data_IF_381133848044
#
_entry.id   IF_381133848044
#
_cell.length_a   1.000
_cell.length_b   1.000
_cell.length_c   1.000
_cell.angle_alpha   90.00
_cell.angle_beta   90.00
_cell.angle_gamma   90.00
#
_symmetry.space_group_name_H-M   'P 1'
#
loop_
_entity.id
_entity.type
_entity.pdbx_description
1 polymer ?
#
# COMPACT_ATOMS: atom_id res chain seq x y z
N UNK A 1 -12.85 1.69 26.31
CA UNK A 1 -12.44 1.91 24.72
C UNK A 1 -11.36 1.53 24.33
N UNK A 2 -10.94 0.54 24.66
CA UNK A 2 -9.63 -0.36 24.21
C UNK A 2 -10.10 -1.39 22.93
N UNK A 3 -10.86 -2.34 22.58
CA UNK A 3 -11.74 -3.12 21.58
C UNK A 3 -11.48 -2.62 20.13
N UNK A 4 -11.45 -1.64 20.34
CA UNK A 4 -11.78 -0.60 18.62
C UNK A 4 -10.04 -0.45 17.98
N UNK A 5 -9.22 -0.19 19.01
CA UNK A 5 -7.86 0.09 18.79
C UNK A 5 -7.07 -1.14 18.15
N UNK A 6 -7.87 -2.57 18.85
CA UNK A 6 -6.88 -3.90 18.66
C UNK A 6 -7.59 -4.23 17.03
N UNK A 7 -8.96 -4.45 17.10
CA UNK A 7 -9.15 -4.42 15.84
C UNK A 7 -9.07 -3.36 14.60
N UNK A 8 -8.42 -2.23 14.58
CA UNK A 8 -7.79 -1.21 13.66
C UNK A 8 -6.43 -1.84 13.74
N UNK A 9 -5.68 -2.28 14.39
CA UNK A 9 -4.48 -2.34 13.99
C UNK A 9 -4.38 -3.74 13.47
N UNK A 10 -5.46 -5.16 13.90
CA UNK A 10 -5.57 -5.93 13.17
C UNK A 10 -5.51 -6.00 11.73
N UNK A 11 -6.92 -4.94 11.49
CA UNK A 11 -7.09 -4.17 10.17
C UNK A 11 -6.09 -4.05 9.46
N UNK A 12 -5.38 -3.24 9.81
CA UNK A 12 -3.74 -2.47 9.23
C UNK A 12 -3.12 -3.22 8.50
N UNK A 13 -2.71 -4.12 10.10
CA UNK A 13 -1.87 -5.29 9.44
C UNK A 13 -2.50 -6.52 8.32
N UNK A 14 -3.80 -6.72 8.17
CA UNK A 14 -4.36 -7.47 7.28
C UNK A 14 -3.92 -6.84 5.80
N UNK A 15 -4.47 -5.05 5.76
CA UNK A 15 -4.25 -4.44 4.64
C UNK A 15 -3.04 -4.35 4.25
N UNK A 16 -1.55 -4.55 5.19
CA UNK A 16 -0.13 -4.40 4.69
C UNK A 16 0.17 -5.52 4.01
N UNK A 17 -0.39 -7.06 4.37
CA UNK A 17 0.05 -7.86 4.18
C UNK A 17 -0.51 -7.98 2.37
N UNK A 18 -1.69 -7.74 2.40
CA UNK A 18 -2.22 -7.84 0.98
C UNK A 18 -1.70 -7.09 0.14
N UNK A 19 -1.30 -5.55 0.69
CA UNK A 19 -0.72 -4.48 -0.25
C UNK A 19 0.24 -5.31 -0.47
N UNK A 20 1.27 -6.08 0.28
CA UNK A 20 2.63 -6.33 -0.15
C UNK A 20 2.62 -6.98 -1.23
N UNK A 21 1.62 -8.15 -1.20
CA UNK A 21 1.15 -9.07 -2.24
C UNK A 21 0.68 -8.83 -3.48
N UNK A 22 -0.07 -7.96 -3.05
CA UNK A 22 -0.41 -6.99 -4.63
C UNK A 22 0.82 -6.06 -5.29
N UNK A 23 1.93 -5.56 -4.37
CA UNK A 23 2.86 -4.84 -5.60
C UNK A 23 4.12 -5.85 -5.57
N UNK A 24 4.31 -7.10 -4.89
CA UNK A 24 4.34 -8.45 -5.73
C UNK A 24 4.34 -9.28 -6.79
N UNK A 25 3.16 -8.73 -7.03
CA UNK A 25 2.25 -9.30 -8.37
C UNK A 25 2.28 -8.48 -9.38
N UNK A 26 3.00 -7.30 -8.99
CA UNK A 26 2.52 -6.39 -9.78
C UNK A 26 1.47 -5.76 -10.16
N UNK A 27 0.39 -6.23 -9.41
CA UNK A 27 -1.37 -5.84 -9.42
C UNK A 27 -1.56 -4.53 -8.32
N UNK A 28 -0.99 -3.06 -9.63
CA UNK A 28 -0.80 -1.82 -9.46
C UNK A 28 -2.17 -1.31 -8.78
N UNK A 29 -3.28 -1.60 -9.58
CA UNK A 29 -4.60 -1.26 -9.34
C UNK A 29 -5.04 -1.63 -8.12
N UNK A 30 -5.12 -2.40 -7.29
CA UNK A 30 -5.10 -3.48 -6.44
C UNK A 30 -4.24 -3.59 -4.94
N UNK A 31 -2.49 -2.51 -5.33
CA UNK A 31 -1.66 -1.91 -4.42
C UNK A 31 -2.00 -0.74 -3.90
N UNK A 32 -2.77 0.20 -5.32
CA UNK A 32 -3.39 1.48 -4.61
C UNK A 32 -4.65 1.54 -3.74
N UNK A 33 -5.70 0.34 -4.58
CA UNK A 33 -6.44 0.63 -3.99
C UNK A 33 -6.27 0.29 -2.10
N UNK A 34 -5.54 -0.45 -1.86
CA UNK A 34 -5.30 -1.38 -0.15
C UNK A 34 -4.26 -0.06 0.22
N UNK A 35 -3.32 0.69 -0.20
CA UNK A 35 -2.78 1.62 0.14
C UNK A 35 -3.97 3.01 0.23
N UNK A 36 -4.75 3.20 -0.05
CA UNK A 36 -5.84 3.71 0.30
C UNK A 36 -6.45 3.87 1.07
N UNK A 37 -7.27 2.46 1.31
CA UNK A 37 -7.76 1.85 2.78
C UNK A 37 -7.16 2.19 4.05
N UNK A 38 -5.67 1.81 4.22
CA UNK A 38 -4.58 1.99 5.00
C UNK A 38 -4.87 3.45 5.25
N UNK A 39 -4.65 4.16 4.73
CA UNK A 39 -4.50 5.53 4.97
C UNK A 39 -5.70 6.35 5.15
N UNK A 40 -7.38 5.59 4.86
CA UNK A 40 -8.42 5.96 5.69
C UNK A 40 -8.55 5.61 6.86
N UNK A 41 -8.13 4.26 6.90
CA UNK A 41 -7.51 3.82 8.37
C UNK A 41 -6.62 4.53 9.24
N UNK A 42 -5.48 4.98 9.14
CA UNK A 42 -4.57 5.74 9.82
C UNK A 42 -5.24 7.00 10.69
N UNK A 43 -6.09 7.60 9.15
CA UNK A 43 -6.69 8.83 9.50
C UNK A 43 -7.64 8.80 10.53
N UNK A 44 -8.61 7.93 10.24
CA UNK A 44 -9.83 7.72 11.28
C UNK A 44 -8.72 6.69 13.12
N UNK A 45 -7.59 6.74 13.42
CA UNK A 45 -6.63 5.67 14.34
C UNK A 45 -5.18 5.76 13.77
N UNK A 46 -4.53 6.99 14.54
CA UNK A 46 -3.53 7.06 14.58
C UNK A 46 -2.43 6.14 14.78
N UNK A 47 -2.96 5.47 15.45
CA UNK A 47 -1.90 4.63 15.87
C UNK A 47 -1.76 3.22 14.82
N UNK A 48 -2.73 3.31 13.92
CA UNK A 48 -2.63 2.59 12.71
C UNK A 48 -0.70 3.23 12.31
N UNK A 49 -0.79 4.26 11.97
CA UNK A 49 0.22 5.32 11.09
C UNK A 49 1.49 5.05 10.66
N UNK A 50 2.15 3.96 11.98
CA UNK A 50 3.19 3.14 11.37
C UNK A 50 3.61 1.99 10.48
N UNK A 51 2.50 1.56 10.34
CA UNK A 51 1.91 0.44 9.53
C UNK A 51 1.37 1.20 8.08
N UNK A 52 1.44 2.40 7.78
CA UNK A 52 0.88 3.33 6.89
C UNK A 52 2.59 3.73 6.29
N UNK A 53 3.33 3.78 7.10
CA UNK A 53 4.98 3.98 6.65
C UNK A 53 6.13 2.96 6.28
N UNK A 54 4.86 1.74 7.07
CA UNK A 54 5.67 0.42 6.19
C UNK A 54 5.07 0.10 4.76
N UNK A 55 4.16 0.45 4.61
CA UNK A 55 3.60 0.30 3.38
C UNK A 55 4.32 1.39 2.18
N UNK A 56 4.36 2.87 2.48
CA UNK A 56 5.18 3.99 1.84
C UNK A 56 6.82 3.30 1.38
N UNK A 57 7.25 2.84 2.56
CA UNK A 57 8.64 2.31 2.15
C UNK A 57 8.82 0.75 1.39
N UNK A 58 7.74 0.34 1.64
CA UNK A 58 7.55 -1.49 0.51
C UNK A 58 7.51 -0.74 -1.01
N UNK A 59 6.38 0.50 -0.90
CA UNK A 59 5.89 1.07 -2.26
C UNK A 59 7.43 1.52 -3.01
N UNK A 60 7.74 2.29 -2.42
CA UNK A 60 9.24 3.02 -3.03
C UNK A 60 10.51 1.79 -3.56
N UNK A 61 10.47 0.88 -2.71
CA UNK A 61 11.18 -0.28 -2.95
C UNK A 61 11.07 -1.07 -4.36
N UNK A 62 9.87 -1.43 -4.37
CA UNK A 62 9.12 -1.87 -6.01
C UNK A 62 9.33 -1.35 -7.05
N UNK A 63 8.75 -0.36 -6.54
CA UNK A 63 8.79 1.05 -7.83
C UNK A 63 10.09 1.64 -8.34
N UNK A 64 11.57 1.16 -7.73
CA UNK A 64 12.43 1.17 -8.07
C UNK A 64 13.22 0.36 -9.38
N UNK A 65 12.36 -0.72 -9.32
CA UNK A 65 12.16 -1.70 -10.61
C UNK A 65 12.03 -1.59 -11.36
N UNK A 66 11.35 -0.45 -11.72
CA UNK A 66 10.31 -0.30 -13.38
C UNK A 66 10.84 0.33 -14.03
N UNK A 67 11.74 -0.26 -15.17
CA UNK A 67 12.38 0.58 -16.00
C UNK A 67 11.65 1.65 -16.85
N UNK A 68 11.93 2.85 -16.89
CA UNK A 68 11.52 3.91 -16.86
C UNK A 68 11.45 4.02 -18.81
N UNK A 69 11.66 3.16 -19.26
CA UNK A 69 12.06 3.04 -21.06
C UNK A 69 10.92 1.98 -21.77
N UNK A 70 9.65 2.49 -22.01
CA UNK A 70 9.11 2.03 -23.10
C UNK A 70 9.26 3.98 -24.17
N UNK A 71 9.90 3.57 -24.81
CA UNK A 71 9.79 4.49 -25.66
C UNK A 71 7.97 4.38 -26.61
N UNK A 72 7.31 5.42 -26.73
CA UNK A 72 6.14 5.44 -27.60
C UNK A 72 6.42 5.39 -28.99
N UNK A 73 6.03 3.96 -29.47
CA UNK A 73 6.24 3.88 -30.76
C UNK A 73 5.21 4.87 -32.16
N UNK A 74 5.61 5.89 -32.33
CA UNK A 74 5.28 6.68 -33.46
C UNK A 74 4.61 6.14 -34.35
N UNK A 75 3.52 6.45 -35.27
CA UNK A 75 3.06 5.70 -36.51
C UNK A 75 3.62 6.51 -37.62
N UNK A 76 3.95 5.49 -38.40
CA UNK A 76 4.44 6.61 -39.00
C UNK A 76 3.57 6.95 -40.55
#
# INVERSE_FOLDING_TARGET
MNSDLGSCLRLARGLLRLYSLAVASEQRSVADHLLRALERLAKSEPACEPLLDEAYLRGIRHHGSADPRTPRAEPQ
#
